data_IF_374056654504
#
_entry.id   IF_374056654504
#
_cell.length_a   1.000
_cell.length_b   1.000
_cell.length_c   1.000
_cell.angle_alpha   90.00
_cell.angle_beta   90.00
_cell.angle_gamma   90.00
#
_symmetry.space_group_name_H-M   'P 1'
#
loop_
_entity.id
_entity.type
_entity.pdbx_description
1 polymer ?
#
# COMPACT_ATOMS: atom_id res chain seq x y z
N UNK A 1 18.74 -11.02 -6.88
CA UNK A 1 18.43 -10.56 -5.29
C UNK A 1 17.86 -11.66 -4.82
N UNK A 2 18.13 -12.35 -4.12
CA UNK A 2 17.92 -13.34 -3.55
C UNK A 2 16.91 -12.58 -2.20
N UNK A 3 15.70 -14.33 -2.06
CA UNK A 3 14.87 -14.11 -1.77
C UNK A 3 14.99 -14.39 0.09
N UNK A 4 14.67 -12.95 0.92
CA UNK A 4 14.83 -12.52 2.31
C UNK A 4 14.05 -12.66 2.59
N UNK A 5 13.58 -14.01 3.32
CA UNK A 5 12.13 -13.88 3.97
C UNK A 5 11.31 -13.05 5.11
N UNK A 6 12.31 -12.14 5.47
CA UNK A 6 12.10 -11.28 6.53
C UNK A 6 11.63 -9.98 6.17
N UNK A 7 12.14 -9.73 4.58
CA UNK A 7 11.56 -8.16 3.98
C UNK A 7 10.16 -8.56 3.60
N UNK A 8 9.66 -7.44 3.75
CA UNK A 8 8.61 -6.97 3.22
C UNK A 8 8.65 -5.99 2.06
N UNK A 9 8.36 -6.03 1.38
CA UNK A 9 8.12 -4.64 0.52
C UNK A 9 6.15 -3.85 0.10
N UNK A 10 6.80 -2.93 1.07
CA UNK A 10 5.76 -2.20 1.09
C UNK A 10 5.30 -0.42 0.52
N UNK A 11 3.97 -0.84 -0.80
CA UNK A 11 3.82 0.24 -1.88
C UNK A 11 3.02 1.68 -1.13
N UNK A 12 2.89 2.66 -1.39
CA UNK A 12 1.91 3.76 -1.17
C UNK A 12 0.91 3.54 -1.16
N UNK A 13 0.68 3.31 -2.87
CA UNK A 13 -0.68 2.72 -3.22
C UNK A 13 -1.84 1.41 -2.80
N UNK A 14 -0.79 0.77 -1.84
CA UNK A 14 -1.06 -0.44 -0.89
C UNK A 14 -2.60 0.66 -0.03
N UNK A 15 -2.57 2.03 0.53
CA UNK A 15 -3.09 2.47 1.47
C UNK A 15 -4.07 3.13 0.92
N UNK A 16 -4.09 3.46 -0.52
CA UNK A 16 -4.75 4.70 -1.35
C UNK A 16 -6.25 4.52 -0.81
N UNK A 17 -6.98 5.17 -0.48
CA UNK A 17 -8.48 5.24 -0.31
C UNK A 17 -9.12 5.83 -1.46
N UNK A 18 -8.43 6.53 -2.53
CA UNK A 18 -9.03 6.88 -3.52
C UNK A 18 -9.23 5.80 -4.43
N UNK A 19 -8.02 4.49 -4.56
CA UNK A 19 -8.17 3.49 -5.42
C UNK A 19 -8.95 2.22 -4.58
N UNK A 20 -9.13 1.38 -5.56
CA UNK A 20 -10.01 0.66 -5.71
C UNK A 20 -9.21 -0.71 -4.99
N UNK A 21 -9.68 -1.86 -4.60
CA UNK A 21 -8.63 -2.82 -4.14
C UNK A 21 -8.70 -3.82 -5.19
N UNK A 22 -9.21 -3.62 -6.65
CA UNK A 22 -8.81 -4.28 -7.86
C UNK A 22 -7.81 -2.92 -8.49
N UNK A 23 -7.56 -2.08 -8.36
CA UNK A 23 -6.64 -1.12 -8.86
C UNK A 23 -5.43 -0.92 -7.50
N UNK A 24 -5.54 -1.52 -7.38
CA UNK A 24 -4.05 -1.71 -6.44
C UNK A 24 -4.28 -1.75 -4.58
N UNK A 25 -5.54 -1.01 -4.17
CA UNK A 25 -5.32 -0.76 -2.92
C UNK A 25 -5.47 -2.25 -1.53
N UNK A 26 -4.69 -2.38 -1.04
CA UNK A 26 -4.70 -3.81 0.05
C UNK A 26 -5.18 -3.87 1.21
N UNK A 27 -5.14 -2.56 1.81
CA UNK A 27 -5.88 -2.52 2.81
C UNK A 27 -7.37 -2.19 3.21
N UNK A 28 -8.45 -2.55 4.29
CA UNK A 28 -9.69 -1.82 4.42
C UNK A 28 -9.73 -0.06 3.88
N UNK A 29 -11.04 -0.32 4.03
CA UNK A 29 -10.90 1.56 3.18
C UNK A 29 -11.23 2.62 4.72
N UNK A 30 -11.43 2.18 6.18
CA UNK A 30 -11.25 2.62 6.96
C UNK A 30 -9.84 2.71 7.52
N UNK A 31 -9.03 1.89 7.10
CA UNK A 31 -7.72 1.94 7.47
C UNK A 31 -6.52 2.13 5.93
N UNK A 32 -7.87 3.01 5.29
CA UNK A 32 -7.05 3.70 4.55
C UNK A 32 -6.69 5.05 4.51
N UNK A 33 -5.65 5.74 3.98
CA UNK A 33 -5.58 7.46 3.70
C UNK A 33 -5.15 7.85 2.11
N UNK A 34 -5.58 9.43 2.72
CA UNK A 34 -5.58 10.34 0.93
C UNK A 34 -4.16 10.43 0.71
N UNK A 35 -4.40 10.07 -0.86
CA UNK A 35 -2.94 10.41 -1.37
C UNK A 35 -1.71 9.71 -0.79
N UNK A 36 -0.91 8.89 -0.54
CA UNK A 36 -0.37 8.08 0.28
C UNK A 36 1.36 8.24 -0.43
N UNK A 37 1.80 8.58 0.12
CA UNK A 37 3.63 9.13 -0.70
C UNK A 37 4.34 8.67 0.61
N UNK A 38 5.95 8.86 0.30
CA UNK A 38 6.95 8.31 0.93
C UNK A 38 7.56 9.25 2.08
N UNK A 39 6.89 10.54 1.40
CA UNK A 39 7.01 11.74 2.20
C UNK A 39 6.45 12.10 3.27
N UNK A 40 5.34 12.01 3.33
CA UNK A 40 3.93 12.88 4.37
C UNK A 40 3.57 13.80 3.56
#
# INVERSE_FOLDING_TARGET
MDHNPDRLCVWPGYFDARSSRRSGRRVPKDSSVLKPDLEG
#
